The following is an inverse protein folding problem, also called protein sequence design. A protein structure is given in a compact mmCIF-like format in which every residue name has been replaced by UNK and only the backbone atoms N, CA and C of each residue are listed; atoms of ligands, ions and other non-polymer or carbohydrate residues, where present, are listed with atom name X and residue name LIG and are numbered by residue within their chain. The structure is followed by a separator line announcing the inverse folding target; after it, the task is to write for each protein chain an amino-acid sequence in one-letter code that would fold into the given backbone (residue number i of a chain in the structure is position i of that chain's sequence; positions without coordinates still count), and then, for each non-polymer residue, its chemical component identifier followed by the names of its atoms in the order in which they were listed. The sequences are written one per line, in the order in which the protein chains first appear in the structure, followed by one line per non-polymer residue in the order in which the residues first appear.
data_IF_382559295408
#
_entry.id   IF_382559295408
#
_cell.length_a   1.000
_cell.length_b   1.000
_cell.length_c   1.000
_cell.angle_alpha   90.00
_cell.angle_beta   90.00
_cell.angle_gamma   90.00
#
_symmetry.space_group_name_H-M   'P 1'
#
loop_
_entity.id
_entity.type
_entity.pdbx_description
1 polymer ?
#
# COMPACT_ATOMS: atom_id res chain seq x y z
N UNK A 1 16.73 -8.16 -7.56
CA UNK A 1 15.90 -8.78 -8.06
C UNK A 1 15.90 -8.91 -9.56
N UNK A 2 15.51 -9.76 -9.74
CA UNK A 2 15.78 -10.82 -11.22
C UNK A 2 14.59 -10.02 -12.34
N UNK A 3 14.54 -9.39 -13.03
CA UNK A 3 13.57 -9.31 -14.19
C UNK A 3 12.44 -10.43 -14.43
N UNK A 4 12.90 -11.30 -14.86
CA UNK A 4 12.72 -12.60 -14.70
C UNK A 4 11.64 -12.94 -13.98
N UNK A 5 12.02 -12.57 -12.61
CA UNK A 5 10.90 -12.71 -11.35
C UNK A 5 9.66 -11.84 -11.53
N UNK A 6 10.00 -10.82 -12.30
CA UNK A 6 9.18 -9.41 -11.74
C UNK A 6 7.63 -9.75 -12.47
N UNK A 7 7.74 -10.49 -13.53
CA UNK A 7 6.63 -10.86 -14.37
C UNK A 7 5.36 -11.46 -14.04
N UNK A 8 6.20 -12.75 -13.07
CA UNK A 8 5.66 -13.77 -12.46
C UNK A 8 4.57 -13.40 -10.90
N UNK A 9 4.57 -12.20 -10.41
CA UNK A 9 4.33 -11.23 -9.78
C UNK A 9 3.19 -10.13 -10.06
N UNK A 10 2.83 -10.07 -11.44
CA UNK A 10 2.28 -8.75 -11.82
C UNK A 10 1.73 -9.28 -12.93
N UNK A 11 0.31 -8.90 -12.27
CA UNK A 11 -0.73 -9.21 -13.93
C UNK A 11 -1.25 -7.62 -13.88
N UNK A 12 -1.59 -7.32 -15.35
CA UNK A 12 -2.34 -6.04 -16.29
C UNK A 12 -3.46 -6.27 -15.95
N UNK A 13 -3.87 -5.02 -15.61
CA UNK A 13 -5.62 -4.68 -14.92
C UNK A 13 -6.23 -3.75 -16.19
N UNK A 14 -7.23 -3.94 -16.02
CA UNK A 14 -8.18 -2.74 -15.86
C UNK A 14 -8.07 -1.36 -14.80
N UNK A 15 -8.73 -0.54 -15.40
CA UNK A 15 -9.47 0.27 -14.41
C UNK A 15 -10.72 0.14 -13.34
N UNK A 16 -11.76 -0.74 -14.47
CA UNK A 16 -12.74 -1.66 -14.19
C UNK A 16 -12.61 -2.13 -12.71
N UNK A 17 -11.84 -2.87 -13.18
CA UNK A 17 -10.65 -4.35 -12.36
C UNK A 17 -10.55 -2.87 -10.75
N UNK A 18 -9.54 -2.44 -10.93
CA UNK A 18 -8.76 -1.63 -9.81
C UNK A 18 -10.39 -0.92 -8.81
N UNK A 19 -11.67 -0.35 -9.81
CA UNK A 19 -12.17 0.30 -8.86
C UNK A 19 -13.61 -0.89 -8.16
N UNK A 20 -13.90 -1.91 -8.94
CA UNK A 20 -14.77 -2.87 -8.10
C UNK A 20 -13.72 -3.29 -7.02
N UNK A 21 -12.01 -3.49 -6.92
CA UNK A 21 -11.91 -4.19 -6.00
C UNK A 21 -11.47 -3.16 -4.96
N UNK A 22 -11.45 -1.56 -5.28
CA UNK A 22 -11.28 -0.69 -4.51
C UNK A 22 -12.74 -0.43 -3.97
N UNK A 23 -14.02 -0.70 -4.40
CA UNK A 23 -15.21 -0.84 -4.04
C UNK A 23 -15.65 -1.24 -2.97
N UNK A 24 -15.14 -2.83 -3.05
CA UNK A 24 -15.48 -3.92 -2.19
C UNK A 24 -14.46 -3.71 -1.15
N UNK A 25 -12.99 -3.64 -1.28
CA UNK A 25 -12.30 -4.29 0.10
C UNK A 25 -12.37 -2.72 0.88
N UNK A 26 -12.18 -1.42 -0.05
CA UNK A 26 -11.76 -0.11 1.22
C UNK A 26 -13.63 0.41 1.10
N UNK A 27 -14.24 -0.13 1.30
CA UNK A 27 -16.12 0.28 1.16
C UNK A 27 -16.06 1.17 2.80
N UNK A 28 -15.91 0.19 3.98
CA UNK A 28 -15.99 0.95 4.85
C UNK A 28 -15.31 2.04 5.47
N UNK A 29 -14.05 2.11 5.02
CA UNK A 29 -12.64 3.42 4.67
C UNK A 29 -13.47 4.47 3.89
N UNK A 30 -14.65 3.87 2.75
CA UNK A 30 -15.11 5.13 1.96
C UNK A 30 -16.15 5.66 2.69
N UNK A 31 -16.73 4.81 3.94
CA UNK A 31 -17.98 5.44 3.91
C UNK A 31 -17.27 6.57 5.42
N UNK A 32 -16.52 5.86 5.91
CA UNK A 32 -15.93 6.91 7.02
C UNK A 32 -15.45 7.83 6.28
N UNK A 33 -14.53 8.20 5.61
CA UNK A 33 -13.93 9.67 4.35
C UNK A 33 -15.52 10.40 4.42
N UNK A 34 -16.46 9.70 3.92
CA UNK A 34 -17.88 10.08 3.57
C UNK A 34 -18.34 11.15 4.78
N UNK A 35 -18.07 10.49 5.82
CA UNK A 35 -19.02 11.26 7.25
C UNK A 35 -18.02 12.07 7.40
N UNK A 36 -16.88 12.76 7.31
CA UNK A 36 -15.70 13.55 7.62
C UNK A 36 -15.40 14.56 6.56
N UNK A 37 -15.60 14.24 5.25
CA UNK A 37 -14.91 15.15 4.08
C UNK A 37 -16.07 14.75 2.97
N UNK A 38 -15.86 16.13 2.26
CA UNK A 38 -17.40 16.36 1.10
C UNK A 38 -16.15 15.48 -0.04
N UNK A 39 -17.50 14.50 -0.85
CA UNK A 39 -16.90 13.83 -1.65
C UNK A 39 -16.45 12.14 -1.74
N UNK A 40 -16.33 11.74 -2.98
CA UNK A 40 -15.98 10.36 -2.66
C UNK A 40 -14.26 10.15 -2.53
N UNK A 41 -13.65 9.13 -1.79
CA UNK A 41 -12.05 8.49 -1.85
C UNK A 41 -11.41 8.09 -2.46
N UNK A 42 -12.73 7.32 -3.76
CA UNK A 42 -11.99 6.62 -4.63
C UNK A 42 -11.78 8.11 -6.21
N UNK A 43 -12.84 9.21 -5.64
CA UNK A 43 -12.78 10.76 -7.03
C UNK A 43 -11.64 11.13 -6.73
N UNK A 44 -11.03 11.41 -5.39
CA UNK A 44 -9.98 12.25 -4.87
C UNK A 44 -9.08 11.46 -4.80
N UNK A 45 -8.86 10.13 -4.90
CA UNK A 45 -7.82 9.21 -5.19
C UNK A 45 -7.79 8.94 -6.88
N UNK A 46 -8.63 9.15 -7.72
CA UNK A 46 -8.60 9.64 -9.52
C UNK A 46 -7.96 10.50 -9.54
N UNK A 47 -8.42 11.83 -9.08
CA UNK A 47 -7.59 13.28 -9.26
C UNK A 47 -6.39 13.10 -8.78
N UNK A 48 -6.10 12.79 -7.75
CA UNK A 48 -4.32 12.81 -7.13
C UNK A 48 -3.52 12.01 -8.08
N UNK A 49 -4.00 10.70 -8.50
CA UNK A 49 -3.30 9.93 -9.24
C UNK A 49 -3.02 10.56 -10.72
N UNK A 50 -4.34 11.36 -11.53
CA UNK A 50 -3.98 11.77 -12.45
C UNK A 50 -3.57 13.31 -12.59
N UNK A 51 -3.36 13.74 -11.51
CA UNK A 51 -2.45 14.98 -11.86
C UNK A 51 -0.74 14.65 -11.65
N UNK A 52 -0.34 13.27 -10.84
CA UNK A 52 0.72 12.83 -11.05
C UNK A 52 1.05 12.15 -12.38
N UNK A 53 0.64 11.01 -12.69
CA UNK A 53 0.93 10.11 -13.80
C UNK A 53 0.42 10.72 -15.04
N UNK A 54 -1.05 10.91 -14.86
CA UNK A 54 -2.22 10.96 -15.88
C UNK A 54 -2.57 9.79 -16.38
N UNK A 55 -3.82 9.68 -15.73
CA UNK A 55 -4.17 8.28 -15.40
C UNK A 55 -4.83 7.53 -16.31
N UNK A 56 -5.43 8.16 -17.15
CA UNK A 56 -6.19 7.91 -18.85
C UNK A 56 -5.37 7.22 -19.74
N UNK A 57 -3.49 7.16 -19.57
CA UNK A 57 -2.49 6.90 -20.49
C UNK A 57 -1.81 6.09 -19.99
N UNK A 58 -2.07 5.59 -18.60
CA UNK A 58 -1.55 4.64 -17.29
C UNK A 58 -2.18 3.01 -18.24
N UNK A 59 -0.87 2.20 -18.38
CA UNK A 59 -0.85 0.95 -18.36
C UNK A 59 -1.40 0.47 -16.41
N UNK A 60 -1.73 -0.31 -16.01
CA UNK A 60 -2.31 -1.08 -14.60
C UNK A 60 -2.02 -2.60 -14.67
N UNK A 61 -1.11 -2.34 -13.15
CA UNK A 61 -0.60 -3.81 -13.31
C UNK A 61 -0.98 -3.90 -11.34
N UNK A 62 -1.16 -5.51 -11.08
CA UNK A 62 -1.79 -5.78 -9.86
C UNK A 62 -0.39 -6.58 -9.24
N UNK A 63 -0.10 -6.35 -8.08
CA UNK A 63 0.80 -7.13 -7.32
C UNK A 63 0.29 -8.65 -7.19
N UNK A 64 0.73 -9.20 -7.54
CA UNK A 64 0.52 -11.03 -6.93
C UNK A 64 1.37 -11.77 -6.04
N UNK A 65 1.58 -11.00 -4.67
CA UNK A 65 2.52 -11.70 -4.09
C UNK A 65 2.87 -13.44 -3.88
N UNK A 66 3.89 -14.16 -3.79
CA UNK A 66 3.86 -15.55 -3.74
C UNK A 66 4.21 -16.00 -2.31
N UNK A 67 3.24 -16.63 -1.76
CA UNK A 67 3.34 -16.80 -0.01
C UNK A 67 4.04 -17.49 0.22
N UNK A 68 4.94 -18.46 -0.37
CA UNK A 68 6.04 -19.12 0.17
C UNK A 68 7.52 -17.99 -0.31
N UNK A 69 7.58 -17.16 -1.20
CA UNK A 69 8.47 -16.54 -1.59
C UNK A 69 8.64 -14.98 -1.71
N UNK A 70 7.76 -14.61 -0.95
CA UNK A 70 7.47 -13.20 -0.85
C UNK A 70 8.08 -12.14 0.61
N UNK A 71 9.09 -11.56 0.70
CA UNK A 71 9.28 -10.30 1.90
C UNK A 71 8.47 -9.12 2.31
N UNK A 72 7.87 -8.92 1.49
CA UNK A 72 6.55 -7.90 1.04
C UNK A 72 5.18 -8.77 1.24
N UNK A 73 5.23 -9.78 1.68
CA UNK A 73 3.60 -9.93 2.18
C UNK A 73 3.52 -9.77 3.59
N UNK A 74 2.75 -8.56 3.59
CA UNK A 74 2.58 -8.21 5.14
C UNK A 74 1.87 -8.91 6.40
N UNK A 75 2.45 -9.38 7.57
CA UNK A 75 2.82 -10.68 8.17
C UNK A 75 0.96 -9.90 8.77
N UNK A 76 0.27 -10.23 9.05
CA UNK A 76 -1.10 -10.47 9.90
C UNK A 76 -2.01 -9.41 8.92
N UNK A 77 -1.71 -9.41 7.89
CA UNK A 77 -2.67 -8.69 6.63
C UNK A 77 -3.93 -9.50 6.62
N UNK A 78 -5.06 -9.41 6.31
CA UNK A 78 -6.43 -10.09 6.27
C UNK A 78 -6.34 -10.02 4.37
N UNK A 79 -6.18 -8.70 3.99
CA UNK A 79 -5.63 -8.69 2.56
C UNK A 79 -4.83 -7.44 2.07
N UNK A 80 -4.27 -7.65 1.57
CA UNK A 80 -3.54 -6.52 1.04
C UNK A 80 -3.70 -6.54 -0.40
N UNK A 81 -3.51 -5.13 -1.17
CA UNK A 81 -3.25 -5.35 -2.42
C UNK A 81 -2.11 -4.06 -2.57
N UNK A 82 -1.40 -4.62 -3.97
CA UNK A 82 -0.40 -3.25 -4.37
C UNK A 82 -0.50 -3.10 -6.12
N UNK A 83 -1.30 -2.15 -6.10
CA UNK A 83 -1.26 -1.08 -7.90
C UNK A 83 -0.16 -0.41 -8.06
N UNK A 84 0.27 -0.75 -9.57
CA UNK A 84 1.18 0.24 -10.13
C UNK A 84 0.50 1.22 -11.48
N UNK A 85 0.57 2.29 -11.40
CA UNK A 85 -0.22 2.69 -12.73
C UNK A 85 1.08 3.48 -13.08
N UNK A 86 1.14 2.74 -14.52
CA UNK A 86 2.41 2.76 -15.31
C UNK A 86 2.05 4.05 -16.69
N UNK A 87 2.77 5.27 -16.63
CA UNK A 87 2.63 6.41 -17.80
C UNK A 87 4.16 5.87 -18.44
N UNK A 88 4.26 5.44 -20.05
CA UNK A 88 5.17 5.16 -20.71
C UNK A 88 5.84 6.28 -21.06
N UNK A 89 5.08 7.85 -21.45
CA UNK A 89 5.19 9.09 -22.12
C UNK A 89 6.06 9.37 -20.77
N UNK A 90 5.38 9.56 -19.26
CA UNK A 90 6.51 10.11 -18.63
C UNK A 90 7.65 9.27 -17.83
N UNK A 91 7.39 8.55 -18.42
CA UNK A 91 8.38 6.95 -17.65
C UNK A 91 7.79 7.18 -16.05
N UNK A 92 7.10 7.41 -15.82
CA UNK A 92 6.96 7.62 -14.15
C UNK A 92 5.77 6.59 -14.31
N UNK A 93 6.22 6.23 -12.47
CA UNK A 93 4.86 5.16 -11.95
C UNK A 93 4.76 5.31 -10.20
N UNK A 94 3.38 5.74 -10.51
CA UNK A 94 2.87 5.32 -9.01
C UNK A 94 2.28 4.37 -8.50
N UNK A 95 2.55 4.02 -7.41
CA UNK A 95 2.46 2.99 -6.21
C UNK A 95 1.14 3.31 -5.55
N UNK A 96 -0.05 2.27 -5.76
CA UNK A 96 -1.07 2.63 -4.61
C UNK A 96 -1.02 1.03 -3.83
N UNK A 97 -1.26 1.16 -2.07
CA UNK A 97 -0.91 0.31 -1.38
C UNK A 97 -1.95 0.01 -0.65
N UNK A 98 -2.87 -0.78 -0.78
CA UNK A 98 -3.56 -0.74 0.50
C UNK A 98 -4.30 -1.93 1.31
N UNK A 99 -4.48 -2.03 2.54
CA UNK A 99 -4.47 -3.20 3.22
C UNK A 99 -5.61 -3.56 4.32
N UNK A 100 -5.88 -4.46 4.78
CA UNK A 100 -6.65 -4.46 6.15
C UNK A 100 -5.91 -5.75 7.12
N UNK A 101 -5.42 -4.86 8.23
CA UNK A 101 -4.64 -6.02 9.52
C UNK A 101 -5.53 -6.17 10.45
N UNK A 102 -5.50 -7.18 10.99
CA UNK A 102 -6.09 -7.56 12.10
C UNK A 102 -5.69 -6.74 13.33
N UNK A 103 -6.29 -6.49 14.02
CA UNK A 103 -6.17 -5.84 15.03
C UNK A 103 -5.48 -6.60 16.19
N UNK A 104 -5.70 -8.03 16.35
CA UNK A 104 -5.41 -9.31 17.51
C UNK A 104 -4.19 -9.37 16.60
N UNK A 105 -3.31 -9.40 15.32
CA UNK A 105 -2.28 -9.85 14.68
C UNK A 105 -1.29 -8.50 15.22
N UNK A 106 -2.08 -7.51 14.96
CA UNK A 106 -0.96 -6.43 15.22
C UNK A 106 -0.38 -6.52 16.99
N UNK A 107 -1.52 -6.42 17.62
CA UNK A 107 -1.48 -6.69 18.87
C UNK A 107 -0.24 -7.72 19.28
N UNK A 108 -0.52 -8.63 19.20
CA UNK A 108 0.44 -9.61 18.98
C UNK A 108 1.70 -10.15 18.41
N UNK A 109 2.02 -8.72 17.26
CA UNK A 109 2.97 -8.99 17.15
C UNK A 109 3.94 -7.17 17.71
N UNK A 110 4.01 -6.72 18.47
CA UNK A 110 4.12 -5.43 19.47
C UNK A 110 4.43 -6.39 20.63
N UNK A 111 3.47 -7.60 21.10
CA UNK A 111 3.72 -7.99 21.97
C UNK A 111 5.31 -8.83 22.06
N UNK A 112 5.18 -9.28 20.83
CA UNK A 112 6.32 -10.20 20.72
C UNK A 112 7.52 -9.66 19.99
N UNK A 113 7.37 -8.24 20.07
CA UNK A 113 8.36 -7.38 19.63
C UNK A 113 8.94 -6.83 20.65
N UNK A 114 10.21 -6.63 21.29
CA UNK A 114 10.87 -6.45 23.53
C UNK A 114 11.00 -4.94 22.61
N UNK A 115 10.30 -4.35 24.04
CA UNK A 115 10.67 -2.76 23.86
C UNK A 115 12.02 -2.58 23.36
N UNK A 116 12.29 -1.95 22.51
CA UNK A 116 13.00 -1.57 21.63
C UNK A 116 12.99 0.46 22.69
N UNK A 117 13.95 0.28 23.66
CA UNK A 117 14.54 1.46 24.32
C UNK A 117 13.64 1.82 25.86
N UNK A 118 14.41 1.28 26.63
CA UNK A 118 14.51 1.99 28.30
C UNK A 118 16.40 2.24 28.41
N UNK A 119 16.92 1.86 27.39
CA UNK A 119 17.83 1.18 27.99
C UNK A 119 19.21 2.53 26.67
N UNK A 120 18.66 3.45 25.81
CA UNK A 120 19.38 4.24 25.26
C UNK A 120 19.29 5.89 25.91
N UNK A 121 19.06 6.19 26.92
CA UNK A 121 18.71 7.62 27.15
C UNK A 121 20.18 8.03 28.05
N UNK A 122 21.24 6.97 28.19
CA UNK A 122 22.17 7.25 29.00
C UNK A 122 23.62 7.35 27.70
N UNK A 123 23.57 7.49 26.04
CA UNK A 123 24.77 7.56 25.61
C UNK A 123 24.94 9.01 25.23
N UNK A 124 24.21 9.89 25.35
CA UNK A 124 24.24 11.26 25.22
C UNK A 124 24.55 12.34 26.59
N UNK A 125 24.60 11.74 27.83
CA UNK A 125 24.62 12.38 28.85
C UNK A 125 26.80 13.07 29.05
N UNK A 126 27.66 12.84 27.66
CA UNK A 126 28.94 12.97 28.35
C UNK A 126 29.67 13.67 26.68
N UNK A 127 28.71 14.31 26.52
CA UNK A 127 29.02 15.53 25.20
C UNK A 127 28.67 17.02 25.40
N UNK A 128 29.96 17.50 26.32
CA UNK A 128 30.40 18.80 26.78
C UNK A 128 29.79 19.75 25.69
N UNK A 129 29.37 20.41 26.47
CA UNK A 129 28.67 21.80 25.44
C UNK A 129 29.75 22.88 24.91
#
# INVERSE_FOLDING_TARGET
MNAVKAHQFFSEESWDTFTQIFSNYMFEASKVFQMNEDGSLLEGMYEALDEVVKLAECEIYVYNPNPNADPFLEEGAIWSFCFLFYNRKQKRVAGFRFCCISNLAYDAFLADTPPYGEDDEEIFEDMDM
#
